data_IF_576529927802
#
_entry.id   IF_576529927802
#
_cell.length_a   1.000
_cell.length_b   1.000
_cell.length_c   1.000
_cell.angle_alpha   90.00
_cell.angle_beta   90.00
_cell.angle_gamma   90.00
#
_symmetry.space_group_name_H-M   'P 1'
#
loop_
_entity.id
_entity.type
_entity.pdbx_description
1 polymer ?
#
# COMPACT_ATOMS: atom_id res chain seq x y z
N UNK A 1 15.93 -9.63 -23.70
CA UNK A 1 16.68 -9.39 -22.84
C UNK A 1 16.72 -8.03 -22.50
N UNK A 2 15.45 -7.57 -21.28
CA UNK A 2 15.77 -6.12 -21.06
C UNK A 2 17.00 -5.52 -20.40
N UNK A 3 17.78 -4.67 -20.70
CA UNK A 3 19.17 -4.09 -20.21
C UNK A 3 18.35 -2.95 -19.14
N UNK A 4 18.48 -2.50 -18.28
CA UNK A 4 18.36 -1.47 -17.12
C UNK A 4 18.70 0.08 -18.14
N UNK A 5 18.88 1.05 -17.56
CA UNK A 5 19.16 2.20 -17.62
C UNK A 5 20.30 2.14 -18.15
N UNK A 6 21.08 2.58 -19.01
CA UNK A 6 23.04 2.92 -19.71
C UNK A 6 23.50 3.59 -18.94
N UNK A 7 22.28 4.54 -17.69
CA UNK A 7 22.73 5.30 -17.04
C UNK A 7 22.40 5.59 -15.59
N UNK A 8 22.99 6.00 -14.83
CA UNK A 8 22.76 6.17 -13.36
C UNK A 8 21.91 7.82 -13.33
N UNK A 9 20.53 7.45 -12.69
CA UNK A 9 19.95 8.52 -12.73
C UNK A 9 20.15 9.70 -11.60
N UNK A 10 20.34 10.84 -11.49
CA UNK A 10 20.62 12.08 -10.57
C UNK A 10 19.37 12.89 -10.15
N UNK A 11 19.79 13.99 -8.95
CA UNK A 11 18.81 14.60 -8.96
C UNK A 11 18.39 15.41 -9.81
N UNK A 12 19.12 15.54 -10.88
CA UNK A 12 18.28 16.25 -12.16
C UNK A 12 17.54 15.70 -12.88
N UNK A 13 17.38 14.34 -12.92
CA UNK A 13 16.61 13.85 -13.78
C UNK A 13 15.07 13.17 -12.79
N UNK A 14 15.64 13.90 -11.99
CA UNK A 14 13.78 13.30 -10.84
C UNK A 14 13.32 14.93 -11.17
N UNK A 15 12.78 15.16 -11.95
CA UNK A 15 11.48 16.57 -12.39
C UNK A 15 10.57 15.79 -12.41
N UNK A 16 9.86 16.76 -12.11
CA UNK A 16 7.80 16.49 -12.65
C UNK A 16 7.55 15.34 -13.55
N UNK A 17 8.48 15.77 -14.69
CA UNK A 17 8.10 15.07 -15.78
C UNK A 17 8.48 13.55 -15.83
N UNK A 18 9.85 13.43 -15.45
CA UNK A 18 9.85 11.67 -14.84
C UNK A 18 8.44 11.38 -14.18
N UNK A 19 8.20 11.57 -12.80
CA UNK A 19 7.28 10.87 -12.23
C UNK A 19 5.71 11.42 -12.87
N UNK A 20 5.09 12.31 -14.04
CA UNK A 20 4.22 12.61 -14.50
C UNK A 20 4.59 11.22 -15.64
N UNK A 21 5.14 10.96 -16.32
CA UNK A 21 5.53 9.77 -17.15
C UNK A 21 5.10 8.55 -16.62
N UNK A 22 5.27 8.15 -15.35
CA UNK A 22 4.97 7.03 -14.72
C UNK A 22 3.47 7.16 -14.73
N UNK A 23 2.85 8.22 -14.05
CA UNK A 23 1.20 8.46 -14.17
C UNK A 23 0.70 8.26 -15.90
N UNK A 24 1.38 8.73 -16.83
CA UNK A 24 0.75 8.83 -18.12
C UNK A 24 0.87 7.03 -18.04
N UNK A 25 1.72 6.26 -18.30
CA UNK A 25 1.90 4.69 -18.03
C UNK A 25 1.25 3.92 -17.36
N UNK A 26 0.44 4.10 -15.94
CA UNK A 26 -0.55 4.15 -15.73
C UNK A 26 -2.13 4.33 -16.33
N UNK A 27 -2.21 5.26 -16.34
CA UNK A 27 -3.08 5.81 -17.54
C UNK A 27 -3.48 4.99 -18.45
N UNK A 28 -2.37 4.84 -19.22
CA UNK A 28 -2.46 4.46 -20.51
C UNK A 28 -2.82 2.70 -20.39
N UNK A 29 -2.49 1.83 -19.23
CA UNK A 29 -2.78 0.44 -19.19
C UNK A 29 -4.15 0.60 -18.27
N UNK A 30 -4.95 1.08 -17.95
CA UNK A 30 -6.25 1.45 -17.17
C UNK A 30 -7.26 0.60 -18.12
N UNK A 31 -8.38 -0.02 -17.44
CA UNK A 31 -9.24 -0.59 -18.26
C UNK A 31 -10.28 0.65 -18.50
N UNK A 32 -11.16 0.50 -19.85
CA UNK A 32 -12.35 1.04 -19.56
C UNK A 32 -14.00 1.13 -18.45
N UNK A 33 -13.59 0.05 -17.52
CA UNK A 33 -14.36 -0.06 -16.67
C UNK A 33 -13.43 0.49 -15.44
N UNK A 34 -12.28 1.33 -15.42
CA UNK A 34 -11.49 1.87 -14.58
C UNK A 34 -10.05 1.29 -13.74
N UNK A 35 -10.84 -0.19 -13.77
CA UNK A 35 -9.55 -1.35 -13.63
C UNK A 35 -8.16 -0.84 -13.67
N UNK A 36 -7.39 -1.28 -13.08
CA UNK A 36 -5.97 -0.86 -13.55
C UNK A 36 -5.06 -2.23 -13.11
N UNK A 37 -4.65 -2.76 -13.86
CA UNK A 37 -4.36 -4.23 -14.19
C UNK A 37 -2.57 -4.15 -13.68
N UNK A 38 -2.11 -5.29 -12.82
CA UNK A 38 -1.17 -5.37 -12.28
C UNK A 38 -0.25 -6.71 -13.20
N UNK A 39 -1.04 -7.33 -14.13
CA UNK A 39 -0.42 -8.04 -14.87
C UNK A 39 -0.58 -8.14 -16.48
N UNK A 40 0.09 -8.57 -17.45
CA UNK A 40 -0.71 -8.69 -18.78
C UNK A 40 -1.54 -9.26 -19.10
N UNK A 41 -2.16 -10.21 -17.85
CA UNK A 41 -3.33 -11.22 -18.73
C UNK A 41 -4.51 -10.35 -17.84
N UNK A 42 -4.15 -8.59 -17.17
CA UNK A 42 -5.81 -8.13 -17.02
C UNK A 42 -6.01 -8.32 -15.49
N UNK A 43 -5.10 -9.24 -14.86
CA UNK A 43 -5.61 -9.52 -13.42
C UNK A 43 -5.00 -7.95 -12.76
N UNK A 44 -5.44 -7.89 -11.25
CA UNK A 44 -5.59 -6.97 -10.44
C UNK A 44 -5.59 -7.24 -9.19
N UNK A 45 -5.22 -7.17 -8.29
CA UNK A 45 -5.92 -6.76 -6.54
C UNK A 45 -6.06 -5.40 -6.28
N UNK A 46 -7.25 -5.47 -5.48
CA UNK A 46 -7.73 -3.91 -4.86
C UNK A 46 -6.56 -3.27 -3.91
N UNK A 47 -5.50 -3.62 -3.54
CA UNK A 47 -4.17 -3.62 -2.95
C UNK A 47 -3.58 -2.05 -4.29
N UNK A 48 -2.90 -3.20 -4.86
CA UNK A 48 -2.42 -2.54 -6.19
C UNK A 48 -3.32 -1.69 -6.99
N UNK A 49 -4.60 -1.47 -7.14
CA UNK A 49 -5.32 -1.04 -7.97
C UNK A 49 -5.73 0.83 -6.82
N UNK A 50 -5.38 0.22 -5.68
CA UNK A 50 -5.39 2.04 -5.00
C UNK A 50 -3.96 2.45 -4.97
N UNK A 51 -2.63 1.82 -4.78
CA UNK A 51 -1.76 2.33 -4.56
C UNK A 51 -1.17 2.90 -5.82
N UNK A 52 -1.55 2.60 -7.26
CA UNK A 52 -1.95 2.90 -8.40
C UNK A 52 -3.00 4.61 -8.61
N UNK A 53 -4.03 4.33 -8.06
CA UNK A 53 -4.60 5.39 -7.77
C UNK A 53 -3.82 6.39 -7.03
N UNK A 54 -3.01 6.29 -6.03
CA UNK A 54 -1.80 6.89 -5.63
C UNK A 54 -0.85 7.63 -6.64
N UNK A 55 -0.40 6.83 -7.31
CA UNK A 55 -0.10 7.69 -8.13
C UNK A 55 -0.51 8.23 -9.39
N UNK A 56 -1.71 8.06 -9.55
CA UNK A 56 -2.54 8.92 -10.25
C UNK A 56 -2.44 10.15 -9.84
N UNK A 57 -2.95 9.97 -8.59
CA UNK A 57 -3.38 11.16 -7.79
C UNK A 57 -1.66 12.40 -7.58
N UNK A 58 -1.02 11.75 -7.87
CA UNK A 58 0.31 12.14 -7.78
C UNK A 58 0.99 13.28 -8.66
N UNK A 59 0.06 12.54 -9.81
CA UNK A 59 0.37 12.84 -11.19
C UNK A 59 -0.90 13.67 -12.64
N UNK A 60 -1.59 14.21 -11.03
CA UNK A 60 -2.90 14.70 -11.29
C UNK A 60 -3.84 14.29 -12.37
N UNK A 61 -3.51 12.89 -12.60
CA UNK A 61 -4.43 12.72 -13.89
C UNK A 61 -6.17 12.44 -13.25
N UNK A 62 -6.60 13.35 -12.93
CA UNK A 62 -7.99 13.39 -12.50
C UNK A 62 -9.36 12.62 -13.28
N UNK A 63 -9.07 12.30 -13.84
CA UNK A 63 -10.35 11.97 -14.72
C UNK A 63 -9.54 10.21 -14.48
N UNK A 64 -8.71 9.85 -14.73
CA UNK A 64 -8.17 8.23 -14.51
C UNK A 64 -8.46 7.64 -12.83
N UNK A 65 -8.32 8.93 -12.16
CA UNK A 65 -8.17 8.73 -10.39
C UNK A 65 -9.66 8.68 -9.95
N UNK A 66 -10.75 9.27 -11.10
CA UNK A 66 -12.13 9.65 -11.13
C UNK A 66 -12.67 7.64 -11.22
N UNK A 67 -12.19 7.20 -12.21
CA UNK A 67 -12.46 6.48 -13.02
C UNK A 67 -12.05 4.93 -12.22
N UNK A 68 -10.90 4.86 -11.84
CA UNK A 68 -10.56 3.69 -10.72
C UNK A 68 -11.12 3.61 -9.27
N UNK A 69 -11.56 4.96 -8.61
CA UNK A 69 -12.12 4.97 -7.59
C UNK A 69 -13.90 4.57 -7.61
N UNK A 70 -14.44 4.69 -8.93
CA UNK A 70 -15.66 4.14 -9.89
C UNK A 70 -15.84 2.88 -9.50
N UNK A 71 -14.74 1.95 -10.54
CA UNK A 71 -14.59 0.88 -10.22
C UNK A 71 -14.78 0.17 -8.78
N UNK A 72 -13.71 0.64 -7.68
CA UNK A 72 -14.23 0.18 -6.55
C UNK A 72 -15.42 0.24 -5.52
N UNK A 73 -16.13 1.79 -6.24
CA UNK A 73 -17.19 1.83 -5.57
C UNK A 73 -18.28 0.52 -5.70
N UNK A 74 -18.38 0.48 -7.57
CA UNK A 74 -18.88 -0.57 -8.45
C UNK A 74 -18.30 -2.17 -7.67
N UNK A 75 -17.57 -2.53 -7.63
CA UNK A 75 -17.22 -3.88 -7.13
C UNK A 75 -17.18 -4.07 -5.66
N UNK A 76 -17.41 -3.10 -4.84
CA UNK A 76 -17.50 -3.63 -3.04
C UNK A 76 -18.46 -4.46 -2.77
N UNK A 77 -17.94 -5.48 -1.99
CA UNK A 77 -19.48 -6.13 -1.99
C UNK A 77 -20.09 -5.52 -0.73
N UNK A 78 -21.28 -5.87 -0.38
CA UNK A 78 -22.43 -5.69 0.24
C UNK A 78 -21.67 -5.05 1.94
N UNK A 79 -21.09 -6.17 2.32
CA UNK A 79 -20.20 -6.21 3.60
C UNK A 79 -19.20 -5.18 3.71
N UNK A 80 -18.74 -4.39 2.75
CA UNK A 80 -18.00 -3.57 2.67
C UNK A 80 -16.41 -4.03 2.02
N UNK A 81 -16.75 -5.31 2.04
CA UNK A 81 -15.06 -5.82 1.56
C UNK A 81 -14.70 -5.54 0.07
N UNK A 82 -13.40 -6.46 -0.81
CA UNK A 82 -13.63 -6.64 -1.85
C UNK A 82 -13.12 -8.20 -1.92
N UNK A 83 -12.82 -8.76 -3.26
CA UNK A 83 -12.35 -10.46 -2.79
C UNK A 83 -10.83 -9.81 -3.38
N UNK A 84 -10.02 -10.92 -3.41
CA UNK A 84 -8.70 -10.72 -3.53
C UNK A 84 -8.06 -10.28 -4.33
N UNK A 85 -8.65 -11.26 -5.55
CA UNK A 85 -8.17 -11.27 -6.99
C UNK A 85 -9.20 -10.94 -7.90
N UNK A 86 -8.92 -10.43 -9.13
CA UNK A 86 -9.84 -9.58 -10.20
C UNK A 86 -9.67 -9.92 -11.77
N UNK A 87 -10.47 -10.19 -12.43
CA UNK A 87 -10.31 -10.21 -14.32
C UNK A 87 -11.50 -9.06 -14.33
N UNK A 88 -10.53 -7.87 -14.77
CA UNK A 88 -11.46 -6.17 -15.10
C UNK A 88 -12.44 -6.41 -13.89
N UNK A 89 -13.67 -6.55 -13.91
CA UNK A 89 -14.65 -6.38 -12.64
C UNK A 89 -15.01 -8.17 -12.55
N UNK A 90 -14.49 -9.16 -13.06
CA UNK A 90 -14.59 -10.60 -12.49
C UNK A 90 -14.00 -10.91 -11.31
N UNK A 91 -14.67 -11.17 -10.17
CA UNK A 91 -13.57 -12.08 -9.07
C UNK A 91 -13.01 -13.31 -9.00
N UNK A 92 -11.93 -13.73 -9.48
CA UNK A 92 -10.88 -14.73 -9.82
C UNK A 92 -10.64 -15.62 -8.50
N UNK A 93 -10.18 -14.91 -7.76
CA UNK A 93 -10.16 -15.23 -6.03
C UNK A 93 -11.54 -14.49 -5.43
N UNK A 94 -11.92 -15.63 -4.20
CA UNK A 94 -13.25 -14.79 -3.68
C UNK A 94 -12.52 -14.38 -2.04
N UNK A 95 -11.97 -14.99 -1.47
CA UNK A 95 -10.79 -14.65 -0.39
C UNK A 95 -11.18 -13.25 -0.20
N UNK A 96 -11.53 -12.62 0.84
CA UNK A 96 -11.38 -11.12 1.48
C UNK A 96 -10.39 -10.64 2.64
N UNK A 97 -9.68 -10.25 1.85
CA UNK A 97 -8.15 -9.55 3.16
C UNK A 97 -9.22 -8.57 3.50
N UNK A 98 -9.07 -8.45 4.51
CA UNK A 98 -9.18 -7.24 5.61
C UNK A 98 -8.71 -6.18 5.70
N UNK A 99 -7.54 -5.96 4.95
CA UNK A 99 -6.29 -4.56 5.01
C UNK A 99 -7.00 -4.36 3.64
N UNK A 100 -7.57 -4.65 2.44
CA UNK A 100 -7.11 -4.03 1.46
C UNK A 100 -8.28 -3.48 0.92
N UNK A 101 -9.76 -3.50 1.30
CA UNK A 101 -10.61 -2.54 1.24
C UNK A 101 -10.04 -1.06 2.48
N UNK A 102 -10.04 -0.74 3.45
CA UNK A 102 -9.77 0.08 4.21
C UNK A 102 -8.57 0.91 3.55
N UNK A 103 -7.74 0.84 2.78
CA UNK A 103 -6.73 1.33 1.74
C UNK A 103 -7.33 2.57 1.10
N UNK A 104 -8.57 1.75 0.96
CA UNK A 104 -9.34 3.33 -0.28
C UNK A 104 -9.26 4.55 0.71
N UNK A 105 -9.42 4.50 1.77
CA UNK A 105 -9.16 5.72 2.49
C UNK A 105 -8.15 6.73 2.85
N UNK A 106 -6.74 6.13 2.78
CA UNK A 106 -5.22 6.86 2.29
C UNK A 106 -5.57 7.03 0.98
N UNK A 107 -5.89 6.41 -0.31
CA UNK A 107 -6.25 6.84 -1.27
C UNK A 107 -7.04 8.33 -1.99
N UNK A 108 -8.38 8.15 -1.01
CA UNK A 108 -9.42 9.09 -1.20
C UNK A 108 -8.77 10.79 -0.21
N UNK A 109 -8.54 10.63 0.90
CA UNK A 109 -7.66 11.18 1.38
C UNK A 109 -6.34 11.87 1.01
N UNK A 110 -5.61 11.01 0.18
CA UNK A 110 -4.67 11.88 -0.64
C UNK A 110 -5.44 12.54 -2.43
N UNK A 111 -6.29 11.83 -2.77
CA UNK A 111 -7.31 12.62 -3.68
C UNK A 111 -7.83 14.49 -3.00
N UNK A 112 -8.24 14.23 -2.03
CA UNK A 112 -8.74 15.50 -1.41
C UNK A 112 -7.69 16.14 -1.50
N UNK A 113 -6.66 16.11 -0.98
CA UNK A 113 -5.59 16.67 -0.47
C UNK A 113 -4.52 17.90 -2.02
N UNK A 114 -4.76 16.55 -2.53
CA UNK A 114 -4.39 17.07 -4.41
C UNK A 114 -5.05 17.72 -5.14
N UNK A 115 -6.51 17.74 -5.24
CA UNK A 115 -7.23 18.04 -6.34
C UNK A 115 -8.21 18.96 -5.23
N UNK A 116 -8.72 18.98 -3.89
CA UNK A 116 -9.49 20.45 -3.07
C UNK A 116 -10.53 19.69 -3.64
N UNK A 117 -11.64 18.63 -4.12
CA UNK A 117 -12.89 17.95 -4.26
C UNK A 117 -13.15 17.34 -3.09
N UNK A 118 -14.02 18.34 -2.25
CA UNK A 118 -14.80 17.94 -1.03
C UNK A 118 -16.05 17.24 -1.23
N UNK A 119 -16.72 17.80 -2.25
CA UNK A 119 -18.01 16.72 -2.90
C UNK A 119 -17.73 15.60 -3.53
N UNK A 120 -16.50 15.51 -3.95
CA UNK A 120 -16.49 13.88 -4.62
C UNK A 120 -15.80 13.00 -3.65
N UNK A 121 -15.56 13.51 -2.69
CA UNK A 121 -15.23 13.11 -1.29
C UNK A 121 -16.15 12.56 -0.57
N UNK A 122 -16.98 13.08 -0.71
CA UNK A 122 -18.69 13.04 0.07
C UNK A 122 -19.38 12.03 -0.68
N UNK A 123 -18.77 11.95 -2.40
CA UNK A 123 -19.12 10.71 -3.08
C UNK A 123 -19.18 9.46 -2.13
N UNK A 124 -17.47 9.40 -2.10
CA UNK A 124 -16.95 8.26 -1.77
C UNK A 124 -17.11 7.90 -0.47
N UNK A 125 -17.12 8.56 0.51
CA UNK A 125 -18.06 8.29 1.76
C UNK A 125 -18.64 7.26 2.14
N UNK A 126 -19.56 6.81 1.72
CA UNK A 126 -20.13 5.82 1.64
C UNK A 126 -19.54 4.08 1.61
N UNK A 127 -18.50 3.98 0.43
CA UNK A 127 -18.26 2.95 0.09
C UNK A 127 -16.47 3.20 1.73
N UNK A 128 -15.96 4.20 1.70
CA UNK A 128 -15.01 4.22 2.62
C UNK A 128 -15.62 4.10 3.82
N UNK A 129 -16.75 4.34 4.45
CA UNK A 129 -17.52 3.91 5.77
C UNK A 129 -17.28 2.32 5.72
N UNK A 130 -18.32 2.02 4.54
CA UNK A 130 -18.32 0.16 4.74
C UNK A 130 -17.21 -0.41 4.82
N UNK A 131 -15.66 -0.55 4.08
CA UNK A 131 -14.81 -0.67 4.04
C UNK A 131 -13.98 -0.85 5.51
N UNK A 132 -13.69 0.70 6.12
CA UNK A 132 -13.61 0.37 7.49
C UNK A 132 -14.22 -0.48 8.58
N UNK A 133 -15.62 -0.21 8.06
CA UNK A 133 -16.36 -0.74 9.09
C UNK A 133 -16.52 -2.58 9.35
N UNK A 134 -16.05 -3.27 7.65
CA UNK A 134 -15.70 -4.29 7.60
C UNK A 134 -14.60 -4.50 8.86
N UNK A 135 -13.25 -4.28 8.70
CA UNK A 135 -12.49 -5.00 8.79
C UNK A 135 -12.47 -4.65 10.45
N UNK A 136 -12.92 -3.29 11.14
CA UNK A 136 -13.10 -3.00 12.62
C UNK A 136 -14.07 -3.97 13.24
N UNK A 137 -15.09 -4.48 12.43
CA UNK A 137 -15.94 -5.48 12.77
C UNK A 137 -15.62 -6.78 13.35
N UNK A 138 -14.26 -7.06 12.45
CA UNK A 138 -14.06 -8.85 13.24
C UNK A 138 -13.04 -8.85 13.88
N UNK A 139 -12.64 -7.20 14.12
CA UNK A 139 -11.08 -6.60 15.66
C UNK A 139 -11.86 -7.61 16.70
N UNK A 140 -10.78 -8.47 17.22
CA UNK A 140 -10.78 -9.33 18.31
C UNK A 140 -10.45 -8.38 19.83
N UNK A 141 -10.97 -9.43 21.19
CA UNK A 141 -10.51 -8.69 22.27
C UNK A 141 -8.80 -8.07 22.22
N UNK A 142 -7.98 -9.09 21.77
CA UNK A 142 -6.45 -8.55 21.90
C UNK A 142 -6.30 -7.24 20.83
N UNK A 143 -7.16 -6.85 20.41
CA UNK A 143 -6.70 -5.93 19.24
C UNK A 143 -6.54 -5.96 18.13
N UNK A 144 -6.05 -6.87 17.79
CA UNK A 144 -5.67 -7.84 16.07
C UNK A 144 -6.57 -8.14 15.75
N UNK A 145 -6.69 -7.86 14.13
CA UNK A 145 -7.74 -8.14 13.25
C UNK A 145 -7.26 -9.06 12.20
N UNK A 146 -8.62 -10.25 11.96
CA UNK A 146 -7.59 -11.75 11.25
C UNK A 146 -7.18 -11.07 9.60
N UNK A 147 -6.28 -11.11 9.25
CA UNK A 147 -6.26 -11.11 7.22
C UNK A 147 -6.56 -11.45 6.45
N UNK A 148 -8.11 -12.22 6.64
CA UNK A 148 -8.89 -12.46 5.45
C UNK A 148 -10.15 -13.21 6.03
N UNK A 149 -11.16 -13.18 5.30
CA UNK A 149 -12.22 -14.29 5.35
C UNK A 149 -11.78 -15.23 3.95
N UNK A 150 -11.66 -16.65 3.96
CA UNK A 150 -11.94 -17.53 2.77
C UNK A 150 -13.18 -17.65 2.05
N UNK A 151 -13.39 -17.94 0.89
CA UNK A 151 -13.77 -18.16 -0.18
C UNK A 151 -15.48 -18.42 0.44
N UNK A 152 -15.49 -19.75 1.11
CA UNK A 152 -16.56 -20.20 2.41
C UNK A 152 -17.30 -19.42 3.00
N UNK A 153 -16.76 -18.46 3.86
CA UNK A 153 -16.82 -17.28 4.53
C UNK A 153 -16.22 -17.55 6.36
N UNK A 154 -15.26 -18.04 6.04
CA UNK A 154 -14.77 -18.46 7.50
C UNK A 154 -13.06 -17.32 7.41
N UNK A 155 -13.30 -17.36 9.19
CA UNK A 155 -12.15 -16.05 9.66
C UNK A 155 -11.00 -16.44 9.37
N UNK A 156 -9.83 -16.19 8.61
CA UNK A 156 -9.04 -17.22 9.04
C UNK A 156 -7.95 -16.98 10.47
N UNK A 157 -7.41 -17.88 10.96
CA UNK A 157 -7.21 -17.62 12.18
C UNK A 157 -5.48 -17.07 12.28
N UNK A 158 -5.04 -16.68 11.58
CA UNK A 158 -3.68 -15.57 11.50
C UNK A 158 -3.84 -14.15 10.87
N UNK A 159 -2.93 -13.37 11.59
CA UNK A 159 -2.99 -11.79 11.78
C UNK A 159 -1.88 -11.53 11.24
N UNK A 160 -1.57 -10.75 10.04
CA UNK A 160 -0.75 -9.97 9.28
C UNK A 160 -0.60 -9.05 9.80
N UNK A 161 0.83 -8.45 10.77
CA UNK A 161 1.57 -7.37 11.00
C UNK A 161 1.73 -5.94 9.72
N UNK A 162 1.87 -6.91 9.17
CA UNK A 162 2.23 -5.78 7.94
C UNK A 162 0.73 -5.22 7.40
N UNK A 163 -0.54 -6.36 7.51
CA UNK A 163 -1.72 -5.89 7.20
C UNK A 163 -2.31 -4.84 8.23
N UNK A 164 -2.43 -5.55 9.19
CA UNK A 164 -2.99 -4.49 10.54
C UNK A 164 -2.08 -3.01 10.57
N UNK A 165 -1.40 -2.78 10.09
CA UNK A 165 -0.12 -1.75 9.85
C UNK A 165 -1.22 -1.02 9.13
N UNK A 166 -1.09 -0.96 8.07
CA UNK A 166 -2.25 -0.41 6.88
C UNK A 166 -3.43 -0.17 7.31
N UNK A 167 -4.29 -1.19 8.23
CA UNK A 167 -5.63 -0.71 8.65
C UNK A 167 -5.56 0.34 9.61
N UNK A 168 -4.52 0.37 10.23
CA UNK A 168 -4.07 1.62 12.01
C UNK A 168 -4.31 2.64 10.77
N UNK A 169 -3.53 2.72 9.65
CA UNK A 169 -2.92 4.00 8.93
C UNK A 169 -4.37 4.23 8.44
N UNK A 170 -5.09 3.23 7.67
CA UNK A 170 -6.49 3.44 6.83
C UNK A 170 -7.66 4.12 7.76
N UNK A 171 -7.84 3.38 9.20
CA UNK A 171 -8.51 4.37 9.98
C UNK A 171 -8.00 5.42 10.59
N UNK A 172 -7.12 5.93 10.67
CA UNK A 172 -6.31 7.09 11.22
C UNK A 172 -6.84 8.46 9.93
N UNK A 173 -6.97 7.67 8.44
CA UNK A 173 -7.10 8.51 7.55
C UNK A 173 -8.80 8.51 7.23
N UNK A 174 -9.14 7.82 7.51
CA UNK A 174 -11.03 7.76 7.84
C UNK A 174 -11.71 8.60 8.59
N UNK A 175 -10.90 8.38 9.89
CA UNK A 175 -11.09 9.66 10.73
C UNK A 175 -11.17 11.08 10.59
N UNK A 176 -9.82 11.09 9.69
CA UNK A 176 -9.79 12.86 9.00
C UNK A 176 -10.62 12.96 8.40
N UNK A 177 -11.02 12.41 7.36
CA UNK A 177 -11.99 12.41 6.39
C UNK A 177 -13.51 12.73 6.69
N UNK A 178 -13.45 11.95 8.37
CA UNK A 178 -14.86 12.29 8.85
C UNK A 178 -14.65 13.48 9.42
N UNK A 179 -13.89 13.88 10.10
CA UNK A 179 -13.41 15.38 10.64
C UNK A 179 -14.02 16.44 9.08
N UNK A 180 -13.49 15.99 8.15
CA UNK A 180 -13.32 17.08 6.75
C UNK A 180 -14.97 17.29 6.48
N UNK A 181 -15.72 15.84 6.80
CA UNK A 181 -17.13 15.68 5.65
C UNK A 181 -17.75 16.26 7.48
N UNK A 182 -17.26 16.31 8.23
CA UNK A 182 -18.23 16.63 9.47
C UNK A 182 -19.07 15.71 9.98
N UNK A 183 -18.75 14.15 10.17
CA UNK A 183 -19.84 12.79 9.86
C UNK A 183 -19.08 12.30 11.50
N UNK A 184 -19.72 13.02 12.44
CA UNK A 184 -19.01 12.29 13.86
C UNK A 184 -19.66 10.67 14.30
N UNK A 185 -20.50 10.20 13.39
CA UNK A 185 -21.26 9.07 13.45
C UNK A 185 -20.09 7.83 14.23
N UNK A 186 -18.78 7.75 13.54
CA UNK A 186 -18.44 6.91 13.81
C UNK A 186 -16.59 6.85 14.55
N UNK A 187 -16.45 8.49 14.61
CA UNK A 187 -15.32 8.69 15.44
C UNK A 187 -14.92 8.21 16.37
N UNK A 188 -15.50 7.96 17.39
CA UNK A 188 -15.72 6.96 18.91
C UNK A 188 -15.45 5.78 18.84
N UNK A 189 -16.16 4.93 17.42
CA UNK A 189 -15.89 3.36 17.42
C UNK A 189 -14.34 3.30 16.54
N UNK A 190 -14.09 4.53 15.93
CA UNK A 190 -13.18 4.19 14.89
C UNK A 190 -11.79 4.34 15.92
N UNK A 191 -12.22 5.63 16.47
CA UNK A 191 -10.64 5.50 17.24
C UNK A 191 -10.47 4.74 18.79
N UNK A 192 -11.34 4.42 19.39
CA UNK A 192 -11.17 3.11 20.04
C UNK A 192 -10.48 2.00 19.22
N UNK A 193 -10.71 1.25 18.12
CA UNK A 193 -10.71 0.43 17.48
C UNK A 193 -9.46 0.91 17.08
N UNK A 194 -8.79 2.25 16.64
CA UNK A 194 -7.17 2.65 16.49
C UNK A 194 -6.51 2.48 17.63
N UNK A 195 -6.56 2.45 18.81
CA UNK A 195 -6.21 2.37 19.86
C UNK A 195 -5.49 1.34 20.13
N UNK A 196 -7.12 0.07 20.36
CA UNK A 196 -6.39 -1.31 20.28
C UNK A 196 -5.53 -1.72 19.27
N UNK A 197 -5.46 -1.76 17.84
CA UNK A 197 -4.59 -2.27 16.66
C UNK A 197 -3.58 -1.36 17.49
N UNK A 198 -3.28 -0.13 17.35
CA UNK A 198 -1.83 0.81 17.56
C UNK A 198 -1.47 -0.02 18.88
N UNK A 199 -2.35 -0.73 19.84
CA UNK A 199 -1.57 -1.07 20.96
C UNK A 199 -0.84 -2.84 20.91
N UNK A 200 -1.41 -3.40 20.00
CA UNK A 200 -0.95 -4.49 19.61
C UNK A 200 -0.14 -4.62 18.95
N UNK A 201 -0.19 -3.57 17.43
CA UNK A 201 0.95 -3.34 16.79
C UNK A 201 2.43 -3.37 17.85
N UNK A 202 2.37 -2.16 18.65
CA UNK A 202 3.77 -2.11 19.55
C UNK A 202 3.58 -3.54 20.39
N UNK A 203 3.11 -4.19 20.55
CA UNK A 203 3.08 -5.36 21.66
C UNK A 203 3.01 -6.65 20.49
N UNK A 204 3.87 -6.69 19.90
CA UNK A 204 3.40 -7.71 18.57
C UNK A 204 3.57 -9.24 19.11
N UNK A 205 4.26 -9.47 19.82
CA UNK A 205 4.91 -10.93 20.02
C UNK A 205 3.35 -11.77 20.58
N UNK A 206 3.13 -12.86 20.03
CA UNK A 206 2.60 -14.15 20.30
C UNK A 206 0.77 -13.19 19.81
N UNK A 207 0.99 -12.30 19.11
CA UNK A 207 0.02 -11.74 18.43
C UNK A 207 -0.19 -11.67 16.52
N UNK A 208 1.09 -11.91 16.41
CA UNK A 208 0.47 -11.68 14.53
C UNK A 208 1.65 -13.19 14.63
N UNK A 209 1.37 -13.03 12.90
CA UNK A 209 2.23 -14.02 12.28
C UNK A 209 2.30 -15.46 12.53
N UNK A 210 1.65 -15.79 13.69
CA UNK A 210 1.59 -17.21 14.44
C UNK A 210 1.37 -18.27 13.76
N UNK A 211 0.74 -18.84 12.41
CA UNK A 211 1.17 -19.48 11.70
C UNK A 211 2.21 -19.59 10.28
N UNK A 212 2.35 -18.22 9.72
CA UNK A 212 3.61 -18.04 8.93
C UNK A 212 4.45 -17.49 9.36
N UNK A 213 5.98 -17.27 9.39
CA UNK A 213 7.13 -16.49 10.18
C UNK A 213 7.11 -15.68 9.00
N UNK A 214 6.24 -14.55 8.97
CA UNK A 214 6.63 -13.23 8.27
C UNK A 214 8.01 -12.18 8.66
N UNK A 215 8.77 -12.69 9.61
CA UNK A 215 9.41 -12.01 10.19
C UNK A 215 10.91 -12.27 8.79
N UNK A 216 11.03 -13.20 8.18
CA UNK A 216 11.44 -13.02 6.80
C UNK A 216 11.12 -11.64 5.78
N UNK A 217 10.50 -11.13 5.98
CA UNK A 217 10.15 -10.42 5.05
C UNK A 217 10.08 -8.37 5.51
N UNK A 218 10.31 -7.60 4.39
CA UNK A 218 10.79 -6.52 4.91
C UNK A 218 9.40 -5.88 5.34
N UNK A 219 8.33 -5.92 4.76
CA UNK A 219 7.11 -4.98 5.05
C UNK A 219 6.56 -5.19 6.61
N UNK A 220 7.54 -6.41 7.29
CA UNK A 220 7.32 -6.17 8.77
C UNK A 220 7.71 -5.61 9.93
N UNK A 221 8.64 -4.98 8.86
CA UNK A 221 9.37 -4.23 9.42
C UNK A 221 9.58 -2.44 9.63
N UNK A 222 8.87 -2.52 8.36
CA UNK A 222 8.57 -0.45 7.67
C UNK A 222 7.10 -0.22 8.01
N UNK A 223 6.05 -1.26 7.39
CA UNK A 223 4.94 -0.83 8.08
C UNK A 223 4.51 -0.24 9.22
N UNK A 224 4.93 -1.08 10.47
CA UNK A 224 4.71 -0.54 11.72
C UNK A 224 5.15 0.35 11.72
N UNK A 225 6.49 1.19 11.20
CA UNK A 225 6.55 2.53 10.91
C UNK A 225 5.54 3.45 10.42
N UNK A 226 5.21 3.31 9.11
CA UNK A 226 4.18 4.25 8.08
C UNK A 226 3.23 4.10 8.91
N UNK A 227 2.58 3.30 9.69
CA UNK A 227 1.15 3.30 10.32
C UNK A 227 1.19 4.35 11.37
N UNK A 228 2.40 5.10 12.01
CA UNK A 228 2.74 6.02 12.72
C UNK A 228 2.65 5.79 13.95
N UNK A 229 2.36 4.41 14.68
CA UNK A 229 2.11 4.07 16.18
C UNK A 229 3.34 3.79 16.39
N UNK A 230 4.51 3.69 16.43
CA UNK A 230 5.94 3.16 17.15
C UNK A 230 6.58 4.68 17.34
N UNK A 231 7.31 5.00 18.30
CA UNK A 231 8.09 5.82 19.20
C UNK A 231 9.51 5.79 18.46
N UNK A 232 10.16 6.82 18.85
CA UNK A 232 11.77 7.08 17.65
C UNK A 232 12.38 6.19 18.29
N UNK A 233 12.97 5.54 19.11
CA UNK A 233 13.51 4.60 19.67
C UNK A 233 13.39 2.99 18.82
N UNK A 234 11.47 2.84 18.45
CA UNK A 234 11.50 1.80 17.77
C UNK A 234 11.70 1.66 16.26
N UNK A 235 11.00 2.97 15.97
CA UNK A 235 11.58 3.38 14.60
C UNK A 235 13.19 2.88 14.29
N UNK A 236 13.91 3.83 14.90
CA UNK A 236 15.33 3.06 14.37
C UNK A 236 15.98 2.13 14.47
N UNK A 237 15.58 1.32 15.90
CA UNK A 237 15.61 -0.34 15.90
C UNK A 237 15.16 -1.48 14.55
N UNK A 238 13.47 -0.50 14.24
CA UNK A 238 13.23 -1.42 12.64
C UNK A 238 14.11 -0.75 11.61
N UNK A 239 14.24 0.48 11.54
CA UNK A 239 14.84 1.09 10.31
C UNK A 239 16.43 0.05 10.16
N UNK A 240 17.36 0.12 11.30
CA UNK A 240 18.78 -0.58 11.29
C UNK A 240 18.65 -2.48 10.88
N UNK A 241 17.10 -2.33 11.40
CA UNK A 241 17.01 -4.12 11.05
C UNK A 241 16.82 -3.97 9.31
N UNK A 242 16.17 -3.48 8.63
CA UNK A 242 16.46 -3.17 7.19
C UNK A 242 17.73 -2.71 6.89
N UNK A 243 18.49 -1.93 6.82
CA UNK A 243 19.29 -1.97 6.73
C UNK A 243 20.54 -3.20 6.79
N UNK A 244 20.27 -3.79 7.70
CA UNK A 244 21.29 -5.06 8.62
C UNK A 244 21.09 -6.11 7.38
N UNK A 245 19.40 -6.62 7.24
CA UNK A 245 19.34 -7.86 6.46
C UNK A 245 18.61 -7.56 5.39
N UNK A 246 17.95 -6.89 4.79
CA UNK A 246 16.83 -6.78 3.84
C UNK A 246 17.92 -5.10 2.48
N UNK A 247 18.56 -4.54 2.86
CA UNK A 247 19.39 -3.36 2.21
C UNK A 247 20.44 -3.95 1.00
N UNK A 248 20.35 -3.94 -0.09
CA UNK A 248 21.11 -4.38 -1.32
C UNK A 248 21.63 -2.83 -1.50
N UNK A 249 23.17 -2.82 -0.99
CA UNK A 249 23.93 -1.91 -1.84
C UNK A 249 24.00 -1.25 -3.52
N UNK A 250 23.44 0.45 -3.24
CA UNK A 250 23.40 0.48 -4.58
C UNK A 250 22.01 0.14 -5.63
N UNK A 251 21.20 -0.53 -4.60
CA UNK A 251 20.01 -1.32 -5.54
C UNK A 251 18.96 -1.44 -5.04
N UNK A 252 18.52 -1.34 -3.92
CA UNK A 252 17.11 -1.22 -2.66
C UNK A 252 17.33 -1.97 -1.94
N UNK A 253 15.76 -2.49 -1.64
CA UNK A 253 15.35 -3.49 -0.64
C UNK A 253 14.96 -4.64 -1.14
N UNK A 254 15.41 -5.83 -0.05
CA UNK A 254 14.64 -7.55 -0.58
C UNK A 254 13.63 -7.41 0.16
N UNK A 255 12.34 -7.90 -0.81
CA UNK A 255 11.06 -8.29 -0.56
C UNK A 255 11.45 -9.47 0.76
N UNK A 256 12.29 -10.54 0.05
CA UNK A 256 12.67 -11.46 1.42
C UNK A 256 13.96 -11.67 1.86
N UNK A 257 14.40 -11.98 2.51
CA UNK A 257 15.83 -11.89 3.35
C UNK A 257 16.46 -12.56 2.67
N UNK A 258 16.38 -14.34 2.28
CA UNK A 258 16.92 -14.98 1.77
C UNK A 258 16.60 -15.14 0.50
N UNK A 259 16.11 -14.18 -0.40
CA UNK A 259 15.61 -14.36 -1.84
C UNK A 259 16.95 -12.75 -2.50
N UNK A 260 17.80 -13.35 -3.93
CA UNK A 260 18.35 -12.35 -3.73
C UNK A 260 17.79 -11.45 -5.25
N UNK A 261 16.72 -10.81 -4.59
CA UNK A 261 15.06 -10.15 -5.40
C UNK A 261 14.99 -8.72 -4.47
N UNK A 262 15.59 -7.98 -5.23
CA UNK A 262 15.05 -6.45 -5.04
C UNK A 262 13.60 -5.77 -5.47
N UNK A 263 12.89 -5.30 -5.01
CA UNK A 263 11.71 -4.75 -5.38
C UNK A 263 11.40 -3.42 -5.25
N UNK A 264 10.95 -3.10 -6.10
CA UNK A 264 10.45 -1.49 -6.58
C UNK A 264 9.60 -1.11 -5.41
N UNK A 265 8.45 -1.59 -5.18
CA UNK A 265 7.69 -1.32 -4.15
C UNK A 265 8.25 -1.44 -2.65
N UNK A 266 8.80 -2.39 -1.98
CA UNK A 266 9.18 -2.61 -0.74
C UNK A 266 10.29 -1.56 -0.94
N UNK A 267 11.27 -0.81 -1.93
CA UNK A 267 12.05 -0.14 -1.69
C UNK A 267 11.30 1.38 -1.90
N UNK A 268 10.27 1.63 -2.23
CA UNK A 268 9.66 2.42 -2.23
C UNK A 268 8.81 2.97 -0.23
N UNK A 269 7.96 2.02 -0.22
CA UNK A 269 7.99 2.39 0.82
C UNK A 269 8.94 2.49 1.78
N UNK A 270 9.56 1.47 1.92
CA UNK A 270 11.08 2.13 3.03
C UNK A 270 11.92 3.32 2.82
N UNK A 271 11.56 3.95 1.64
CA UNK A 271 11.94 5.34 1.34
C UNK A 271 10.82 6.09 2.16
N UNK A 272 9.33 6.20 2.07
CA UNK A 272 8.59 6.61 2.78
C UNK A 272 9.13 6.53 4.07
N UNK A 273 9.34 4.93 4.53
CA UNK A 273 9.67 5.22 6.54
C UNK A 273 10.58 5.80 6.44
N UNK A 274 12.02 6.20 5.81
CA UNK A 274 12.68 6.53 5.98
C UNK A 274 12.46 8.79 5.98
N UNK A 275 11.75 8.96 5.41
CA UNK A 275 10.85 10.35 5.37
C UNK A 275 10.06 10.42 6.38
N UNK A 276 9.68 9.66 7.26
CA UNK A 276 8.97 9.46 8.18
C UNK A 276 9.86 9.66 9.61
N UNK A 277 10.46 9.14 9.35
CA UNK A 277 12.02 9.45 10.36
C UNK A 277 12.98 10.70 10.35
N UNK A 278 12.52 11.51 9.24
CA UNK A 278 13.51 12.29 9.27
C UNK A 278 14.83 11.82 8.30
N UNK A 279 14.45 10.55 8.25
CA UNK A 279 16.47 10.35 7.61
C UNK A 279 16.11 10.82 5.95
N UNK A 280 15.95 11.83 5.81
CA UNK A 280 15.80 12.49 3.63
C UNK A 280 17.22 12.12 2.63
N UNK A 281 18.22 11.92 3.46
CA UNK A 281 19.48 11.99 3.11
C UNK A 281 19.77 10.47 2.35
N UNK A 282 19.24 9.49 3.61
CA UNK A 282 19.37 8.08 2.58
C UNK A 282 18.15 7.86 1.94
N UNK A 283 16.76 8.39 2.03
CA UNK A 283 15.71 8.21 1.39
C UNK A 283 15.74 8.70 0.09
N UNK A 284 16.66 9.95 -0.08
CA UNK A 284 16.65 10.61 -1.57
C UNK A 284 17.97 9.39 -2.26
N UNK A 285 18.71 8.65 -1.44
CA UNK A 285 19.79 8.05 -2.08
C UNK A 285 19.06 6.51 -2.67
N UNK A 286 18.27 6.65 -1.43
CA UNK A 286 17.65 5.01 -2.12
C UNK A 286 16.56 5.19 -3.13
N UNK A 287 16.25 6.49 -3.11
CA UNK A 287 14.99 6.68 -4.47
C UNK A 287 15.83 6.46 -5.73
N UNK A 288 17.17 7.48 -6.03
CA UNK A 288 18.29 7.51 -6.87
C UNK A 288 18.51 5.76 -7.43
N UNK A 289 18.85 4.96 -6.64
CA UNK A 289 19.09 3.43 -6.31
C UNK A 289 18.12 2.95 -7.35
N UNK A 290 16.95 2.63 -6.85
CA UNK A 290 15.96 1.94 -7.17
C UNK A 290 15.45 2.49 -7.92
N UNK A 291 15.29 3.33 -8.88
CA UNK A 291 14.99 4.03 -10.41
C UNK A 291 15.90 4.11 -11.39
N UNK A 292 16.85 2.75 -10.95
CA UNK A 292 17.87 2.36 -11.89
C UNK A 292 17.04 1.15 -12.32
N UNK A 293 16.18 0.47 -11.66
CA UNK A 293 15.52 -0.91 -11.73
C UNK A 293 14.26 -0.14 -13.06
N UNK A 294 15.04 0.36 -14.01
CA UNK A 294 13.83 0.66 -14.38
C UNK A 294 14.31 0.36 -16.50
N UNK A 295 13.00 0.41 -17.19
CA UNK A 295 13.18 0.14 -18.74
C UNK A 295 13.61 1.02 -19.34
N UNK A 296 13.99 1.12 -20.15
CA UNK A 296 14.92 2.30 -21.55
C UNK A 296 14.23 3.35 -21.91
N UNK A 297 12.64 3.78 -21.19
CA UNK A 297 11.67 4.67 -21.43
C UNK A 297 11.56 5.03 -19.86
N UNK A 298 11.93 4.49 -18.77
CA UNK A 298 11.91 4.99 -17.49
C UNK A 298 10.88 4.63 -16.60
N UNK A 299 10.18 3.54 -16.83
CA UNK A 299 9.41 3.03 -16.28
C UNK A 299 9.96 2.06 -15.77
N UNK A 300 9.93 1.83 -14.35
CA UNK A 300 10.08 1.08 -13.69
C UNK A 300 9.56 -0.63 -13.54
N UNK A 301 10.58 -1.59 -13.60
CA UNK A 301 10.25 -2.77 -13.56
C UNK A 301 9.26 -3.14 -11.78
N UNK A 302 8.91 -4.29 -11.61
CA UNK A 302 8.65 -4.72 -10.44
C UNK A 302 9.51 -4.84 -9.33
N UNK A 303 10.71 -5.83 -10.42
CA UNK A 303 11.85 -6.27 -9.26
C UNK A 303 13.06 -6.58 -9.76
N UNK A 304 13.73 -6.70 -9.35
CA UNK A 304 15.48 -7.18 -10.11
C UNK A 304 16.14 -8.28 -9.15
N UNK A 305 15.87 -9.95 -9.52
CA UNK A 305 16.65 -11.15 -9.48
C UNK A 305 18.21 -10.48 -9.98
N UNK A 306 18.89 -10.19 -8.79
CA UNK A 306 19.88 -9.37 -9.46
C UNK A 306 21.51 -10.31 -9.73
N UNK A 307 21.68 -11.75 -8.92
CA UNK A 307 22.30 -12.72 -8.81
C UNK A 307 22.42 -13.41 -10.58
N UNK A 308 20.95 -13.49 -10.87
CA UNK A 308 20.08 -14.40 -12.36
C UNK A 308 20.45 -12.61 -13.45
N UNK A 309 20.11 -11.55 -13.32
CA UNK A 309 20.02 -10.88 -13.76
C UNK A 309 18.89 -10.85 -14.41
N UNK A 310 17.53 -11.33 -13.83
CA UNK A 310 16.43 -11.07 -14.41
C UNK A 310 15.29 -9.94 -14.10
N UNK A 311 14.84 -8.92 -14.87
CA UNK A 311 13.96 -8.04 -14.13
C UNK A 311 12.72 -8.95 -14.58
N UNK A 312 11.93 -8.49 -13.63
CA UNK A 312 10.44 -8.32 -13.83
C UNK A 312 9.58 -7.57 -14.30
N UNK A 313 8.43 -7.66 -15.13
CA UNK A 313 7.83 -6.70 -15.69
C UNK A 313 6.92 -6.17 -14.69
#
# INVERSE_FOLDING_TARGET
MHKPLNRFLTEEDLTNNFFNNIGKYIKSIQLKSGAIPSDDNQNHDPWDHIESILGLNFSKELNSSKSAFTWLVNNQNSDGSWFSKYDDEIPIEKNKPTHFGPYIALAALHFYKIFDDKEYLKELWPSINSAVNFSINLQTANGTIPWSIDSDGLIEEDYLLTGSSSILKSIECAIAIAKILQDNRYINKWTQSYRSLANAIKNPANKFDLLKDRKSFSMDWYYPIISGCLNESEKLAYIDKIFKDFYVKDLGVKCVVHEPWVTVAETSEFIITLVIAGRKKNAQKLLLDVLNISDETGIPYMGWQYEENIFWP
#
